data_IF_119611209994
#
_entry.id   IF_119611209994
#
_cell.length_a   1.000
_cell.length_b   1.000
_cell.length_c   1.000
_cell.angle_alpha   90.00
_cell.angle_beta   90.00
_cell.angle_gamma   90.00
#
_symmetry.space_group_name_H-M   'P 1'
#
loop_
_entity.id
_entity.type
_entity.pdbx_description
1 polymer ?
#
# COMPACT_ATOMS: atom_id res chain seq x y z
N UNK A 1 -19.79 7.68 -2.58
CA UNK A 1 -18.56 8.85 -2.78
C UNK A 1 -17.64 7.90 -3.75
N UNK A 2 -17.25 8.55 -5.01
CA UNK A 2 -16.50 7.44 -5.68
C UNK A 2 -14.80 7.61 -4.60
N UNK A 3 -14.77 6.47 -5.04
CA UNK A 3 -13.07 6.42 -4.18
C UNK A 3 -11.81 7.02 -4.86
N UNK A 4 -11.29 7.60 -4.07
CA UNK A 4 -9.95 8.60 -4.52
C UNK A 4 -8.90 8.06 -4.01
N UNK A 5 -7.86 7.60 -5.10
CA UNK A 5 -6.50 7.38 -4.86
C UNK A 5 -5.95 8.64 -3.99
N UNK A 6 -5.48 8.89 -2.78
CA UNK A 6 -4.46 10.54 -2.72
C UNK A 6 -3.54 10.56 -3.54
N UNK A 7 -2.79 11.70 -3.22
CA UNK A 7 -1.63 12.47 -4.46
C UNK A 7 -0.29 11.43 -4.23
N UNK A 8 0.48 11.68 -4.81
CA UNK A 8 1.82 11.29 -4.47
C UNK A 8 2.57 12.18 -2.97
N UNK A 9 1.74 13.63 -3.23
CA UNK A 9 2.29 14.76 -2.35
C UNK A 9 1.85 14.53 -0.91
N UNK A 10 0.98 13.33 -1.21
CA UNK A 10 0.18 12.72 0.54
C UNK A 10 0.97 11.86 0.78
N UNK A 11 1.07 11.39 0.25
CA UNK A 11 1.31 9.77 0.14
C UNK A 11 2.67 9.33 0.49
N UNK A 12 3.48 10.45 0.07
CA UNK A 12 5.17 10.00 0.70
C UNK A 12 4.97 10.85 1.54
N UNK A 13 4.49 11.93 2.12
CA UNK A 13 4.84 12.34 3.41
C UNK A 13 4.15 11.82 4.50
N UNK A 14 2.95 10.85 3.97
CA UNK A 14 2.29 9.89 5.25
C UNK A 14 3.23 8.62 5.87
N UNK A 15 4.24 8.07 4.23
CA UNK A 15 4.87 7.14 4.43
C UNK A 15 6.15 7.68 5.72
N UNK A 16 6.23 8.91 5.54
CA UNK A 16 7.76 9.47 6.34
C UNK A 16 7.17 9.54 7.93
N UNK A 17 6.04 9.65 7.97
CA UNK A 17 5.38 10.05 9.75
C UNK A 17 5.08 8.47 10.14
N UNK A 18 4.67 7.69 9.47
CA UNK A 18 4.07 6.68 9.42
C UNK A 18 4.08 5.74 10.81
N UNK A 19 5.49 5.95 10.79
CA UNK A 19 5.98 5.00 12.15
C UNK A 19 5.63 5.86 13.39
N UNK A 20 5.85 7.28 13.45
CA UNK A 20 5.04 7.76 14.31
C UNK A 20 3.99 7.85 14.68
N UNK A 21 2.90 8.14 14.04
CA UNK A 21 1.64 7.82 13.97
C UNK A 21 0.80 6.53 14.61
N UNK A 22 1.52 5.67 13.85
CA UNK A 22 1.37 4.54 14.87
C UNK A 22 1.75 3.96 16.08
N UNK A 23 3.14 4.96 16.45
CA UNK A 23 3.13 4.30 17.81
C UNK A 23 2.40 5.60 18.87
N UNK A 24 1.87 6.32 18.28
CA UNK A 24 1.09 7.48 19.23
C UNK A 24 -0.49 6.82 19.25
N UNK A 25 -1.13 5.97 17.86
CA UNK A 25 -2.28 5.67 17.94
C UNK A 25 -2.51 4.37 18.68
N UNK A 26 -1.23 3.36 18.51
CA UNK A 26 -1.33 1.90 19.43
C UNK A 26 -1.24 2.56 20.69
N UNK A 27 -0.61 3.41 21.22
CA UNK A 27 -0.80 3.65 22.72
C UNK A 27 -1.74 4.25 23.20
N UNK A 28 -2.44 5.19 22.33
CA UNK A 28 -4.03 5.61 22.68
C UNK A 28 -5.20 4.22 22.41
N UNK A 29 -4.49 3.77 21.88
CA UNK A 29 -5.63 2.18 22.04
C UNK A 29 -4.99 1.27 22.77
N UNK A 30 -4.17 0.92 23.26
CA UNK A 30 -3.48 0.53 24.95
C UNK A 30 -4.46 1.25 26.00
N UNK A 31 -4.60 2.69 25.99
CA UNK A 31 -4.84 3.36 27.26
C UNK A 31 -6.35 2.97 27.07
N UNK A 32 -6.98 2.89 26.05
CA UNK A 32 -8.34 2.83 25.89
C UNK A 32 -8.87 1.12 25.91
N UNK A 33 -8.17 0.50 26.86
CA UNK A 33 -8.12 -1.18 26.72
C UNK A 33 -9.11 -0.60 28.44
N UNK A 34 -9.81 -1.90 28.93
CA UNK A 34 -10.64 -1.85 29.91
C UNK A 34 -9.18 -2.29 31.04
N UNK A 35 -8.19 -2.57 30.49
CA UNK A 35 -7.26 -2.87 31.40
C UNK A 35 -5.84 -2.71 31.49
N UNK A 36 -5.93 -1.24 30.79
CA UNK A 36 -4.68 -0.74 30.43
C UNK A 36 -3.80 -0.22 31.77
N UNK A 37 -4.16 -0.36 32.71
CA UNK A 37 -3.45 -0.34 34.01
C UNK A 37 -2.56 -1.39 34.43
N UNK A 38 -2.73 -2.81 33.40
CA UNK A 38 -1.61 -4.28 33.97
C UNK A 38 -1.26 -4.72 32.89
N UNK A 39 -1.26 -3.96 31.41
CA UNK A 39 -0.71 -4.75 30.25
C UNK A 39 0.64 -3.16 30.11
N UNK A 40 1.44 -4.04 30.06
CA UNK A 40 2.28 -3.07 29.49
C UNK A 40 2.37 -2.75 27.46
N UNK A 41 2.86 -1.83 27.21
CA UNK A 41 3.03 -1.54 26.00
C UNK A 41 2.73 -2.12 24.96
N UNK A 42 2.14 -2.91 24.05
CA UNK A 42 1.46 -3.48 23.18
C UNK A 42 3.08 -3.88 21.95
N UNK A 43 3.92 -4.13 21.49
CA UNK A 43 4.73 -4.06 20.56
C UNK A 43 4.31 -5.37 19.19
N UNK A 44 4.18 -4.47 18.03
CA UNK A 44 3.54 -5.43 16.99
C UNK A 44 4.95 -5.44 16.00
N UNK A 45 5.97 -6.45 16.50
CA UNK A 45 7.26 -6.34 14.96
C UNK A 45 6.80 -6.49 13.81
N UNK A 46 5.68 -7.55 13.39
CA UNK A 46 4.56 -7.75 12.15
C UNK A 46 4.79 -6.06 11.35
N UNK A 47 3.75 -5.80 12.33
CA UNK A 47 3.18 -4.11 12.01
C UNK A 47 4.49 -3.17 11.90
N UNK A 48 6.08 -3.20 12.85
CA UNK A 48 6.78 -2.97 12.50
C UNK A 48 7.56 -2.76 11.13
N UNK A 49 7.64 -4.15 10.72
CA UNK A 49 8.11 -5.23 9.50
C UNK A 49 7.02 -4.28 8.27
N UNK A 50 6.41 -4.21 8.44
CA UNK A 50 5.08 -3.82 7.14
C UNK A 50 5.62 -2.31 7.30
N UNK A 51 5.54 -1.39 8.10
CA UNK A 51 5.60 -0.15 8.08
C UNK A 51 7.46 -0.15 6.77
N UNK A 52 8.07 -0.62 7.61
CA UNK A 52 9.72 0.04 7.20
C UNK A 52 9.25 -0.71 5.66
N UNK A 53 8.75 -1.63 5.46
CA UNK A 53 8.62 -1.75 3.80
C UNK A 53 7.84 -0.98 3.52
N UNK A 54 6.93 -0.25 3.91
CA UNK A 54 5.84 1.03 2.83
C UNK A 54 6.79 2.12 2.93
N UNK A 55 7.89 2.50 3.70
CA UNK A 55 8.54 3.54 4.10
C UNK A 55 9.87 3.42 3.16
N UNK A 56 10.33 2.28 3.09
CA UNK A 56 11.29 1.88 1.98
C UNK A 56 10.90 1.76 0.38
N UNK A 57 9.51 1.50 0.36
CA UNK A 57 9.05 1.68 -1.50
C UNK A 57 8.92 3.58 -1.85
N UNK A 58 7.84 3.96 -0.30
CA UNK A 58 8.00 5.42 -0.34
C UNK A 58 9.27 6.25 -0.71
N UNK A 59 10.58 6.36 0.27
CA UNK A 59 11.78 6.51 -0.48
C UNK A 59 12.57 6.27 -1.41
N UNK A 60 12.01 5.41 -2.46
CA UNK A 60 12.48 4.82 -3.43
C UNK A 60 12.16 5.66 -4.21
N UNK A 61 10.86 5.92 -4.03
CA UNK A 61 9.61 6.29 -5.05
C UNK A 61 9.90 8.20 -5.00
N UNK A 62 10.44 8.71 -3.65
CA UNK A 62 10.77 10.12 -3.71
C UNK A 62 11.65 10.14 -4.27
N UNK A 63 12.98 9.51 -3.94
CA UNK A 63 14.24 9.43 -4.89
C UNK A 63 14.04 9.78 -6.61
N UNK A 64 13.19 8.99 -7.17
CA UNK A 64 13.26 8.70 -8.44
C UNK A 64 11.95 9.17 -9.16
N UNK A 65 11.04 9.70 -8.37
CA UNK A 65 9.67 10.10 -8.94
C UNK A 65 10.03 11.17 -10.24
N UNK A 66 11.56 12.11 -10.29
CA UNK A 66 11.63 12.85 -11.28
C UNK A 66 12.00 12.17 -12.70
N UNK A 67 12.43 11.04 -12.24
CA UNK A 67 13.55 10.31 -13.49
C UNK A 67 13.19 9.51 -14.83
N UNK A 68 11.49 10.46 -15.62
CA UNK A 68 10.58 10.15 -16.27
C UNK A 68 11.37 9.54 -17.27
N UNK A 69 12.43 9.78 -17.88
CA UNK A 69 13.27 9.05 -19.14
C UNK A 69 13.79 7.33 -18.66
N UNK A 70 13.88 7.10 -17.30
CA UNK A 70 14.23 6.00 -16.99
C UNK A 70 12.86 4.94 -16.55
N UNK A 71 11.73 5.53 -15.93
CA UNK A 71 10.54 5.15 -15.51
C UNK A 71 9.87 4.97 -16.71
N UNK A 72 10.08 5.61 -17.94
CA UNK A 72 9.06 5.53 -18.83
C UNK A 72 9.48 4.34 -19.79
N UNK A 73 10.28 3.62 -19.43
CA UNK A 73 11.16 1.81 -20.02
C UNK A 73 9.90 0.77 -19.48
N UNK A 74 9.37 1.30 -18.10
CA UNK A 74 8.32 0.52 -17.61
C UNK A 74 7.54 0.07 -18.64
N UNK A 75 6.93 0.71 -19.23
CA UNK A 75 5.84 0.87 -20.30
C UNK A 75 6.06 0.24 -21.67
N UNK A 76 7.73 -0.02 -21.91
CA UNK A 76 7.78 -0.69 -23.23
C UNK A 76 8.01 -0.22 -24.27
N UNK A 77 6.85 -0.36 -25.00
CA UNK A 77 6.39 -0.07 -26.70
C UNK A 77 5.68 1.49 -26.38
N UNK A 78 5.17 2.03 -25.16
CA UNK A 78 4.68 3.28 -25.09
C UNK A 78 5.32 4.60 -24.46
N UNK A 79 5.20 5.53 -25.32
CA UNK A 79 5.97 6.47 -24.76
C UNK A 79 5.13 7.37 -23.97
N UNK A 80 5.40 6.80 -22.63
CA UNK A 80 4.05 7.93 -21.09
C UNK A 80 4.58 9.23 -21.37
N UNK A 81 3.51 10.16 -21.24
CA UNK A 81 3.76 11.08 -20.65
C UNK A 81 3.93 11.23 -19.22
N UNK A 82 4.56 12.44 -19.09
CA UNK A 82 5.02 12.29 -17.27
C UNK A 82 3.47 12.51 -16.62
N UNK A 83 2.80 12.92 -16.68
CA UNK A 83 1.14 12.76 -15.63
C UNK A 83 1.26 11.13 -15.75
N UNK A 84 1.10 10.16 -16.73
CA UNK A 84 1.05 8.90 -16.76
C UNK A 84 2.07 8.01 -15.99
N UNK A 85 3.44 8.62 -16.14
CA UNK A 85 4.00 8.10 -14.82
C UNK A 85 4.00 8.54 -13.80
N UNK A 86 3.76 9.69 -13.21
CA UNK A 86 3.84 10.48 -11.86
C UNK A 86 2.11 9.32 -11.34
N UNK A 87 1.63 9.34 -12.28
CA UNK A 87 0.10 8.28 -11.97
C UNK A 87 0.78 6.80 -12.00
N UNK A 88 1.19 6.42 -11.94
CA UNK A 88 1.43 4.97 -12.35
C UNK A 88 2.50 4.98 -11.14
N UNK A 89 3.25 6.02 -10.49
CA UNK A 89 3.51 5.79 -9.04
C UNK A 89 3.39 6.22 -8.27
N UNK A 90 1.81 6.78 -8.48
CA UNK A 90 0.67 7.28 -7.48
C UNK A 90 0.15 6.16 -7.09
N UNK A 91 -0.57 4.88 -8.08
CA UNK A 91 -1.10 3.62 -7.95
C UNK A 91 0.06 2.44 -7.55
N UNK A 92 1.28 3.04 -7.48
CA UNK A 92 2.10 1.82 -6.90
C UNK A 92 2.31 2.13 -5.88
N UNK A 93 2.76 3.54 -5.20
CA UNK A 93 2.68 3.40 -4.07
C UNK A 93 1.48 3.06 -3.02
N UNK A 94 0.29 3.91 -3.52
CA UNK A 94 -0.85 3.24 -3.27
C UNK A 94 -1.22 1.61 -2.90
N UNK A 95 -1.19 0.94 -3.65
CA UNK A 95 -0.71 -0.70 -3.93
C UNK A 95 0.04 -0.95 -2.68
N UNK A 96 1.52 -0.55 -1.89
CA UNK A 96 1.94 -0.84 -0.79
C UNK A 96 1.02 -0.69 0.19
N UNK A 97 0.32 0.22 0.33
CA UNK A 97 -0.29 0.57 1.66
C UNK A 97 -1.60 -0.10 1.63
N UNK A 98 -2.80 -0.37 0.34
CA UNK A 98 -3.58 -1.80 0.27
C UNK A 98 -3.33 -2.71 0.45
N UNK A 99 -1.70 -3.08 -0.06
CA UNK A 99 -1.21 -4.52 0.25
C UNK A 99 -1.43 -4.59 1.78
N UNK A 100 -1.08 -3.87 2.75
CA UNK A 100 -0.84 -4.29 4.28
C UNK A 100 -2.48 -3.81 5.09
N UNK A 101 -3.12 -3.33 4.48
CA UNK A 101 -4.43 -3.02 4.72
C UNK A 101 -4.85 -4.13 4.35
N UNK A 102 -5.64 -4.92 3.26
CA UNK A 102 -5.93 -6.45 2.94
C UNK A 102 -4.89 -7.01 4.13
N UNK A 103 -3.63 -7.65 4.28
CA UNK A 103 -3.27 -8.41 5.02
C UNK A 103 -3.79 -8.00 6.59
N UNK A 104 -3.87 -7.13 7.15
CA UNK A 104 -3.97 -6.74 8.68
C UNK A 104 -5.55 -7.23 8.24
N UNK A 105 -6.70 -7.00 7.33
CA UNK A 105 -7.94 -7.22 7.13
C UNK A 105 -8.38 -8.54 7.21
N UNK A 106 -7.32 -9.38 6.70
CA UNK A 106 -7.66 -10.84 6.89
C UNK A 106 -7.13 -11.38 8.46
N UNK A 107 -6.48 -10.79 8.98
CA UNK A 107 -6.01 -11.07 10.45
C UNK A 107 -7.61 -10.71 11.23
N UNK A 108 -8.54 -10.33 10.82
CA UNK A 108 -9.63 -10.09 11.72
C UNK A 108 -11.01 -10.92 11.19
N UNK A 109 -11.68 -11.49 12.15
CA UNK A 109 -12.61 -11.91 12.16
C UNK A 109 -13.74 -11.53 11.23
N UNK A 110 -14.18 -9.65 12.16
CA UNK A 110 -15.22 -9.38 11.86
C UNK A 110 -14.08 -7.53 10.91
N UNK A 111 -14.20 -7.49 9.52
CA UNK A 111 -14.00 -6.54 9.24
C UNK A 111 -14.35 -4.67 9.55
N UNK A 112 -15.30 -4.81 10.37
CA UNK A 112 -15.96 -3.67 10.53
C UNK A 112 -15.33 -3.25 11.78
N UNK A 113 -14.54 -4.13 12.56
CA UNK A 113 -13.97 -3.54 13.55
C UNK A 113 -12.13 -3.34 13.83
N UNK A 114 -11.76 -3.68 12.14
CA UNK A 114 -10.60 -3.57 11.94
C UNK A 114 -9.64 -2.35 12.71
N UNK A 115 -10.37 -1.37 11.92
CA UNK A 115 -10.26 0.20 11.72
C UNK A 115 -10.00 0.42 13.00
N UNK A 116 -10.86 0.37 14.23
CA UNK A 116 -10.92 0.36 15.40
C UNK A 116 -9.86 -0.66 16.37
N UNK A 117 -9.08 -1.42 16.02
CA UNK A 117 -8.63 -2.21 16.92
C UNK A 117 -7.46 -2.84 16.58
N UNK A 118 -6.94 -2.10 15.18
CA UNK A 118 -5.21 -1.89 14.36
C UNK A 118 -4.74 -0.67 14.03
N UNK A 119 -3.96 -0.20 15.03
CA UNK A 119 -3.53 1.45 14.86
C UNK A 119 -3.16 1.68 13.52
N UNK A 120 -2.19 0.26 12.99
CA UNK A 120 -1.94 0.56 11.64
C UNK A 120 -3.13 0.55 10.44
N UNK A 121 -4.38 -0.07 10.89
CA UNK A 121 -5.55 0.03 10.05
C UNK A 121 -6.13 1.00 10.07
N UNK A 122 -6.29 1.56 10.94
CA UNK A 122 -6.73 2.72 11.36
C UNK A 122 -6.07 4.12 10.60
N UNK A 123 -5.01 4.18 10.70
CA UNK A 123 -4.59 5.25 9.81
C UNK A 123 -4.37 4.97 8.04
N UNK A 124 -3.92 4.04 8.14
CA UNK A 124 -4.53 3.59 6.38
C UNK A 124 -5.81 3.57 6.01
N UNK A 125 -7.19 3.63 6.51
CA UNK A 125 -8.45 3.61 6.58
C UNK A 125 -8.48 5.19 6.25
N UNK A 126 -7.88 5.94 7.06
CA UNK A 126 -7.72 7.45 7.15
C UNK A 126 -7.43 7.67 5.93
N UNK A 127 -6.19 7.34 5.69
CA UNK A 127 -5.22 8.15 4.62
C UNK A 127 -6.26 7.64 3.18
N UNK A 128 -6.90 6.65 2.92
CA UNK A 128 -8.09 6.41 1.89
C UNK A 128 -9.50 6.70 1.90
N UNK A 129 -9.69 7.80 3.37
CA UNK A 129 -11.09 7.83 3.62
C UNK A 129 -11.83 7.08 3.92
N UNK A 130 -11.75 5.97 4.00
CA UNK A 130 -12.64 4.84 3.77
C UNK A 130 -13.15 4.61 5.53
N UNK A 131 -13.97 3.32 6.00
CA UNK A 131 -14.23 2.83 7.61
C UNK A 131 -13.96 1.49 6.85
N UNK A 132 -13.61 0.73 6.15
CA UNK A 132 -13.38 -0.46 5.60
C UNK A 132 -12.97 -1.08 4.52
N UNK A 133 -11.96 -1.46 4.41
CA UNK A 133 -11.32 -2.13 3.30
C UNK A 133 -12.72 -2.44 1.97
N UNK A 134 -13.43 -3.01 1.82
CA UNK A 134 -14.50 -3.59 1.10
C UNK A 134 -14.85 -2.12 0.49
N UNK A 135 -14.89 -1.17 0.72
CA UNK A 135 -15.51 -0.03 0.54
C UNK A 135 -14.46 0.45 -0.89
N UNK A 136 -13.14 0.00 -1.15
CA UNK A 136 -12.10 0.28 -1.96
C UNK A 136 -12.49 -0.64 -2.86
N UNK A 137 -12.65 -0.09 -4.57
CA UNK A 137 -13.11 -1.11 -5.24
C UNK A 137 -12.28 -1.93 -5.65
N UNK A 138 -12.42 -3.35 -6.06
CA UNK A 138 -12.00 -4.48 -6.28
C UNK A 138 -10.73 -3.83 -7.50
N UNK A 139 -11.10 -3.67 -8.43
CA UNK A 139 -10.80 -2.84 -9.37
C UNK A 139 -9.26 -1.97 -9.25
N UNK A 140 -9.50 -0.94 -8.42
CA UNK A 140 -8.95 -0.06 -7.66
C UNK A 140 -7.63 -0.78 -7.08
N UNK A 141 -7.83 -1.85 -6.65
CA UNK A 141 -7.07 -2.73 -5.27
C UNK A 141 -6.33 -3.73 -6.58
N UNK A 142 -6.66 -3.98 -7.51
CA UNK A 142 -6.32 -4.89 -8.86
C UNK A 142 -5.22 -3.76 -9.12
N UNK A 143 -5.66 -2.96 -9.49
CA UNK A 143 -4.78 -1.97 -10.45
C UNK A 143 -3.57 -1.13 -10.06
N UNK A 144 -3.70 -1.12 -8.37
CA UNK A 144 -2.46 -0.46 -7.65
C UNK A 144 -1.36 -1.49 -7.17
N UNK A 145 -2.22 -3.02 -6.99
CA UNK A 145 -1.23 -3.73 -7.00
C UNK A 145 -0.29 -4.30 -8.24
N UNK A 146 -0.73 -4.48 -9.21
CA UNK A 146 -0.49 -4.53 -10.24
C UNK A 146 0.79 -3.87 -10.89
N UNK A 147 0.70 -2.33 -10.27
CA UNK A 147 1.41 -1.41 -10.67
C UNK A 147 2.62 -1.56 -9.74
N UNK A 148 2.35 -1.98 -8.27
CA UNK A 148 3.02 -2.06 -6.98
C UNK A 148 4.39 -2.82 -8.00
N UNK A 149 3.99 -3.97 -7.62
CA UNK A 149 4.48 -5.31 -8.97
C UNK A 149 5.33 -4.77 -10.06
N UNK A 150 5.10 -4.17 -10.47
CA UNK A 150 5.36 -3.75 -11.99
C UNK A 150 6.74 -2.98 -11.50
N UNK A 151 6.06 -1.92 -10.86
CA UNK A 151 7.49 -1.15 -10.24
C UNK A 151 8.80 -1.70 -9.82
N UNK A 152 8.25 -2.06 -8.65
CA UNK A 152 9.38 -3.50 -7.44
C UNK A 152 9.97 -4.11 -8.60
N UNK A 153 9.80 -4.84 -9.38
CA UNK A 153 10.07 -5.47 -10.67
C UNK A 153 11.30 -4.48 -11.24
N UNK A 154 11.04 -3.22 -12.01
CA UNK A 154 11.64 -2.44 -12.60
C UNK A 154 12.91 -2.68 -12.13
N UNK A 155 12.60 -1.62 -10.99
CA UNK A 155 13.41 -1.36 -10.00
C UNK A 155 14.21 -2.41 -9.71
N UNK A 156 14.07 -3.40 -9.08
CA UNK A 156 15.07 -4.45 -8.84
C UNK A 156 16.01 -5.14 -10.52
N UNK A 157 15.58 -4.78 -11.80
CA UNK A 157 16.18 -5.39 -12.93
C UNK A 157 17.19 -3.99 -13.20
N UNK A 158 16.76 -2.95 -12.92
CA UNK A 158 17.35 -1.77 -12.84
C UNK A 158 18.37 -1.24 -12.09
N UNK A 159 18.27 -2.01 -10.80
CA UNK A 159 19.44 -1.42 -9.50
C UNK A 159 20.54 -2.47 -9.71
N UNK A 160 20.37 -3.82 -10.15
CA UNK A 160 21.18 -4.76 -10.06
C UNK A 160 20.77 -5.71 -8.93
N UNK A 161 21.31 -6.85 -8.00
CA UNK A 161 21.30 -7.86 -7.96
C UNK A 161 20.71 -7.59 -6.41
N UNK A 162 21.57 -6.35 -6.18
CA UNK A 162 21.32 -5.92 -4.89
C UNK A 162 20.35 -5.21 -4.35
N UNK A 163 19.23 -4.55 -4.89
CA UNK A 163 18.09 -4.18 -4.15
C UNK A 163 17.31 -5.10 -3.39
N UNK A 164 17.07 -5.16 -2.04
CA UNK A 164 16.32 -5.99 -1.17
C UNK A 164 15.55 -5.12 -0.54
N UNK A 165 14.03 -5.33 -0.89
CA UNK A 165 12.53 -4.68 -0.60
C UNK A 165 12.35 -4.99 0.71
N UNK A 166 12.17 -6.08 1.36
CA UNK A 166 12.30 -6.56 2.76
C UNK A 166 13.19 -6.90 3.72
N UNK A 167 13.40 -6.05 4.59
CA UNK A 167 14.37 -6.81 5.83
C UNK A 167 14.39 -8.63 5.80
N UNK A 168 13.34 -9.48 6.37
CA UNK A 168 13.45 -9.99 6.45
C UNK A 168 12.79 -11.36 5.02
N UNK A 169 12.19 -11.05 4.17
CA UNK A 169 11.93 -11.61 2.69
C UNK A 169 12.56 -11.95 2.00
N UNK A 170 12.43 -12.97 1.16
CA UNK A 170 13.39 -12.56 -0.46
C UNK A 170 12.33 -11.64 -1.41
N UNK A 171 12.37 -11.17 -2.24
CA UNK A 171 11.92 -10.38 -3.45
C UNK A 171 11.13 -11.30 -4.18
N UNK A 172 11.12 -12.83 -4.21
CA UNK A 172 10.75 -13.95 -4.67
C UNK A 172 9.52 -14.19 -3.91
N UNK A 173 9.44 -13.85 -2.76
CA UNK A 173 8.13 -14.49 -1.44
C UNK A 173 7.61 -13.02 -1.89
N UNK A 174 8.25 -12.01 -1.83
CA UNK A 174 7.39 -10.72 -2.10
C UNK A 174 6.70 -10.53 -2.80
N UNK A 175 7.02 -10.68 -3.82
CA UNK A 175 6.22 -10.99 -5.40
C UNK A 175 5.08 -11.91 -5.74
N UNK A 176 5.37 -12.92 -4.79
CA UNK A 176 4.21 -14.09 -4.91
C UNK A 176 3.29 -13.30 -3.88
N UNK A 177 3.42 -13.01 -2.65
CA UNK A 177 2.09 -12.27 -1.73
C UNK A 177 1.81 -11.20 -2.44
N UNK A 178 2.70 -10.19 -3.25
CA UNK A 178 1.83 -9.17 -3.83
C UNK A 178 0.60 -9.92 -4.77
N UNK A 179 1.15 -10.47 -5.71
CA UNK A 179 0.47 -11.44 -6.71
C UNK A 179 -0.70 -12.05 -5.98
N UNK A 180 -0.72 -13.16 -4.92
CA UNK A 180 -2.11 -13.84 -4.50
C UNK A 180 -2.41 -12.91 -3.88
N UNK A 181 -2.60 -11.17 -3.49
CA UNK A 181 -3.01 -10.28 -2.61
C UNK A 181 -4.23 -10.19 -4.30
N UNK A 182 -3.98 -9.99 -5.48
CA UNK A 182 -4.41 -9.04 -6.64
C UNK A 182 -5.76 -10.32 -6.79
N UNK A 183 -7.25 -9.04 -6.51
CA UNK A 183 -8.28 -9.61 -6.65
C UNK A 183 -8.33 -9.83 -7.88
N UNK A 184 -8.59 -11.28 -8.23
CA UNK A 184 -9.72 -11.76 -9.06
C UNK A 184 -10.88 -11.24 -9.64
N UNK A 185 -11.24 -10.12 -10.63
CA UNK A 185 -12.16 -9.61 -11.01
C UNK A 185 -12.22 -9.52 -12.51
N UNK A 186 -13.00 -10.33 -12.62
CA UNK A 186 -13.34 -10.67 -13.81
C UNK A 186 -14.08 -9.38 -14.86
N UNK A 187 -13.99 -9.80 -16.49
CA UNK A 187 -14.06 -8.08 -17.14
C UNK A 187 -15.53 -8.28 -17.29
N UNK A 188 -16.50 -7.57 -16.31
CA UNK A 188 -17.53 -6.92 -16.50
C UNK A 188 -17.60 -6.61 -17.56
N UNK A 189 -18.67 -7.13 -18.48
CA UNK A 189 -19.19 -7.25 -20.02
C UNK A 189 -19.61 -5.28 -20.15
N UNK A 190 -18.37 -4.95 -20.32
CA UNK A 190 -18.85 -3.70 -21.30
C UNK A 190 -19.30 -3.65 -22.89
N UNK A 191 -20.46 -3.85 -22.47
CA UNK A 191 -21.22 -4.57 -24.06
C UNK A 191 -23.27 -4.25 -23.23
N UNK A 192 -23.35 -3.60 -23.07
CA UNK A 192 -25.02 -3.19 -23.54
C UNK A 192 -24.96 -1.44 -22.51
N UNK A 193 -24.64 -0.50 -23.59
CA UNK A 193 -25.38 0.59 -23.66
C UNK A 193 -25.22 1.64 -24.84
N UNK A 194 -25.78 0.69 -25.92
CA UNK A 194 -25.56 1.61 -27.38
C UNK A 194 -26.83 1.51 -27.72
N UNK A 195 -27.81 1.96 -27.03
CA UNK A 195 -29.28 1.85 -27.74
C UNK A 195 -29.76 3.57 -27.49
#
# INVERSE_FOLDING_TARGET
MTFKIPTLDELIPFADRLLGDYKEERQLMDKNRFLASYRGETNNPNRSSDINFICTVAKNIDKNRYQYQTLARIFRKETPNNQQITEFLRRALAGVYLLHLDKINNEYTFESSVKDRSALAKLLCELFEVEKFSEIPALTIKNCLNDLKLYLRFMTTNAGANLRWHESKSNEILFKEITDAIPDVEPSTQASLSM
#
